data_IF_480154909182
#
_entry.id   IF_480154909182
#
_cell.length_a   1.000
_cell.length_b   1.000
_cell.length_c   1.000
_cell.angle_alpha   90.00
_cell.angle_beta   90.00
_cell.angle_gamma   90.00
#
_symmetry.space_group_name_H-M   'P 1'
#
loop_
_entity.id
_entity.type
_entity.pdbx_description
1 polymer ?
#
# COMPACT_ATOMS: atom_id res chain seq x y z
N UNK A 1 -6.37 5.07 1.15
CA UNK A 1 -6.22 6.88 2.12
C UNK A 1 -5.52 7.61 0.37
N UNK A 2 -5.75 9.00 0.73
CA UNK A 2 -4.83 9.88 -0.22
C UNK A 2 -3.48 10.56 0.60
N UNK A 3 -2.72 9.97 0.35
CA UNK A 3 -1.18 10.92 1.07
C UNK A 3 -1.63 13.21 0.53
N UNK A 4 -0.95 13.69 1.71
CA UNK A 4 -0.93 14.57 1.32
C UNK A 4 -0.25 15.10 -0.10
N UNK A 5 0.62 14.25 -0.27
CA UNK A 5 1.09 13.98 -1.91
C UNK A 5 0.25 13.50 -2.91
N UNK A 6 -0.97 13.43 -2.66
CA UNK A 6 -1.68 13.05 -3.85
C UNK A 6 -1.78 11.56 -4.37
N UNK A 7 -0.79 11.14 -3.73
CA UNK A 7 -0.89 9.10 -3.72
C UNK A 7 -1.60 8.32 -3.38
N UNK A 8 -2.10 7.43 -3.72
CA UNK A 8 -2.73 6.40 -3.40
C UNK A 8 -1.87 5.74 -2.10
N UNK A 9 -2.57 5.62 -1.25
CA UNK A 9 -1.67 4.72 -0.37
C UNK A 9 -2.71 4.09 0.86
N UNK A 10 -2.10 2.73 0.60
CA UNK A 10 -2.91 1.32 1.23
C UNK A 10 -2.17 0.36 2.16
N UNK A 11 -2.68 -0.09 2.98
CA UNK A 11 -2.14 -1.00 3.89
C UNK A 11 -2.01 -2.54 3.43
N UNK A 12 -1.58 -3.26 3.38
CA UNK A 12 -1.54 -4.52 2.97
C UNK A 12 -0.43 -5.50 3.62
N UNK A 13 -0.69 -6.72 3.77
CA UNK A 13 0.10 -7.16 4.24
C UNK A 13 1.79 -7.14 3.53
N UNK A 14 2.70 -7.26 4.98
CA UNK A 14 4.47 -6.74 3.88
C UNK A 14 4.98 -7.87 3.17
N UNK A 15 4.23 -9.37 2.34
CA UNK A 15 4.49 -10.20 1.68
C UNK A 15 3.55 -9.21 0.10
N UNK A 16 2.40 -9.07 0.08
CA UNK A 16 1.75 -8.14 -0.86
C UNK A 16 2.33 -6.98 -1.13
N UNK A 17 3.01 -6.07 0.13
CA UNK A 17 3.69 -4.27 -0.78
C UNK A 17 5.07 -5.25 -1.15
N UNK A 18 5.77 -5.94 -1.04
CA UNK A 18 7.07 -6.62 -1.48
C UNK A 18 6.60 -6.99 -3.36
N UNK A 19 5.80 -7.64 -3.37
CA UNK A 19 5.08 -8.12 -5.02
C UNK A 19 5.12 -6.69 -5.50
N UNK A 20 4.02 -6.19 -4.88
CA UNK A 20 3.67 -4.88 -5.71
C UNK A 20 4.98 -3.47 -6.28
N UNK A 21 5.65 -3.89 -5.35
CA UNK A 21 6.95 -3.09 -5.47
C UNK A 21 8.09 -3.66 -6.43
N UNK A 22 7.95 -5.24 -6.32
CA UNK A 22 8.84 -5.80 -7.65
C UNK A 22 7.69 -5.65 -8.81
N UNK A 23 6.67 -5.46 -8.97
CA UNK A 23 6.42 -5.44 -10.16
C UNK A 23 6.09 -4.04 -11.14
N UNK A 24 6.66 -2.88 -9.91
CA UNK A 24 6.59 -1.74 -10.48
C UNK A 24 5.41 -0.98 -10.06
N UNK A 25 4.46 -1.21 -9.20
CA UNK A 25 2.91 -1.00 -9.18
C UNK A 25 3.25 0.56 -8.36
N UNK A 26 4.08 0.38 -7.42
CA UNK A 26 4.74 1.68 -6.23
C UNK A 26 5.45 1.54 -5.18
N UNK A 27 5.84 2.14 -4.20
CA UNK A 27 7.01 2.33 -3.26
C UNK A 27 6.84 1.98 -1.79
N UNK A 28 7.36 1.75 -1.08
CA UNK A 28 7.05 1.53 0.31
C UNK A 28 6.37 3.06 0.92
N UNK A 29 5.46 3.31 1.27
CA UNK A 29 4.99 4.66 2.25
C UNK A 29 5.85 4.99 3.31
N UNK A 30 6.26 6.25 3.15
CA UNK A 30 7.17 6.50 4.51
C UNK A 30 6.78 7.81 4.70
N UNK A 31 5.59 7.80 5.59
CA UNK A 31 5.09 9.69 6.28
C UNK A 31 5.91 10.23 6.81
N UNK A 32 7.22 9.92 7.62
CA UNK A 32 8.06 10.47 8.37
C UNK A 32 9.80 10.61 7.96
N UNK A 33 9.82 10.18 6.16
CA UNK A 33 11.20 10.48 5.85
C UNK A 33 12.18 9.43 6.41
N UNK A 34 12.00 8.87 7.20
CA UNK A 34 13.51 8.02 8.13
C UNK A 34 12.89 6.39 8.08
N UNK A 35 11.56 5.80 7.94
CA UNK A 35 11.54 5.05 8.58
C UNK A 35 10.18 3.97 7.72
N UNK A 36 10.10 3.55 6.47
CA UNK A 36 9.31 3.14 5.63
C UNK A 36 8.71 1.82 6.67
N UNK A 37 7.03 2.08 6.57
CA UNK A 37 6.31 1.19 7.13
C UNK A 37 6.02 -0.11 6.03
N UNK A 38 6.75 -1.46 6.72
CA UNK A 38 6.49 -2.50 6.04
C UNK A 38 5.43 -2.90 5.32
N UNK A 39 4.53 -2.51 6.03
CA UNK A 39 3.33 -2.66 5.33
C UNK A 39 2.15 -1.89 4.76
N UNK A 40 2.54 -0.44 4.45
CA UNK A 40 2.12 0.29 3.71
C UNK A 40 3.08 0.37 2.51
N UNK A 41 1.97 0.53 1.33
CA UNK A 41 1.80 0.95 0.13
C UNK A 41 1.79 1.91 -0.80
N UNK A 42 2.50 3.58 -1.25
CA UNK A 42 1.93 4.23 -1.95
C UNK A 42 1.81 3.63 -3.69
N UNK A 43 0.70 3.60 -4.00
CA UNK A 43 0.35 3.23 -5.57
C UNK A 43 1.49 4.45 -6.28
N UNK A 44 1.78 4.03 -7.39
CA UNK A 44 2.49 4.55 -8.55
C UNK A 44 1.20 5.30 -8.94
N UNK A 45 1.34 6.36 -10.14
CA UNK A 45 0.26 6.88 -11.18
C UNK A 45 0.04 5.91 -12.08
N UNK A 46 1.00 5.16 -12.46
CA UNK A 46 0.85 4.73 -13.80
C UNK A 46 0.77 3.08 -13.17
N UNK A 47 0.29 2.59 -12.07
CA UNK A 47 -0.09 1.54 -11.75
C UNK A 47 -1.05 0.79 -12.17
N UNK A 48 -1.51 0.03 -13.51
CA UNK A 48 -2.27 -0.51 -13.42
C UNK A 48 -3.61 -1.53 -12.58
N UNK A 49 -3.14 -1.74 -11.30
CA UNK A 49 -3.88 -2.44 -10.22
C UNK A 49 -4.93 -1.53 -10.04
N UNK A 50 -5.79 -2.34 -9.81
CA UNK A 50 -7.35 -1.82 -9.20
C UNK A 50 -7.46 -1.83 -8.48
N UNK A 51 -7.95 -0.22 -7.92
CA UNK A 51 -8.48 0.72 -6.55
C UNK A 51 -8.76 0.01 -5.66
N UNK A 52 -9.71 -0.88 -6.53
CA UNK A 52 -11.11 -1.40 -5.24
C UNK A 52 -10.69 -2.63 -4.78
N UNK A 53 -10.06 -3.46 -5.64
CA UNK A 53 -9.48 -4.23 -5.21
C UNK A 53 -7.95 -4.52 -4.56
N UNK A 54 -7.41 -3.22 -4.13
CA UNK A 54 -6.35 -3.42 -3.32
C UNK A 54 -6.93 -2.73 -1.90
N UNK A 55 -7.99 -2.01 -2.02
CA UNK A 55 -8.95 -1.38 -0.97
C UNK A 55 -9.79 -2.65 -0.12
N UNK A 56 -10.01 -3.65 -0.99
CA UNK A 56 -10.82 -4.80 -0.21
C UNK A 56 -9.60 -5.70 0.40
N UNK A 57 -8.76 -6.03 -0.12
CA UNK A 57 -7.27 -6.74 0.48
C UNK A 57 -6.75 -5.89 2.04
N UNK A 58 -6.62 -4.51 2.02
CA UNK A 58 -6.49 -4.02 2.66
C UNK A 58 -7.27 -3.91 3.90
N UNK A 59 -8.78 -3.94 3.90
CA UNK A 59 -9.60 -4.15 4.97
C UNK A 59 -9.85 -5.41 5.50
N UNK A 60 -9.80 -6.52 4.41
CA UNK A 60 -9.02 -7.83 5.12
C UNK A 60 -7.86 -8.49 5.73
N UNK A 61 -7.34 -7.53 5.44
CA UNK A 61 -5.64 -7.46 6.05
C UNK A 61 -6.15 -6.68 7.52
N UNK A 62 -6.29 -5.40 7.47
CA UNK A 62 -6.66 -5.03 8.76
C UNK A 62 -7.85 -5.92 9.91
N UNK A 63 -9.19 -6.45 9.60
CA UNK A 63 -9.92 -7.13 10.10
C UNK A 63 -9.35 -8.42 10.71
N UNK A 64 -8.03 -8.78 9.96
CA UNK A 64 -7.62 -10.14 10.54
C UNK A 64 -6.24 -9.37 11.11
N UNK A 65 -6.19 -8.32 11.56
CA UNK A 65 -5.18 -8.09 12.45
C UNK A 65 -5.26 -7.25 13.49
N UNK A 66 -6.71 -7.57 13.65
CA UNK A 66 -7.82 -6.76 14.83
C UNK A 66 -7.99 -8.15 15.87
N UNK A 67 -7.54 -8.89 16.21
CA UNK A 67 -7.38 -9.93 16.97
C UNK A 67 -6.71 -9.96 18.23
#
# INVERSE_FOLDING_TARGET
MLSSSGQFVVKLPGRRVKELIASGDGDRFDPRGGRPLKEWLSLRDSSTQDWDALTREALEFVRSNSR
#
